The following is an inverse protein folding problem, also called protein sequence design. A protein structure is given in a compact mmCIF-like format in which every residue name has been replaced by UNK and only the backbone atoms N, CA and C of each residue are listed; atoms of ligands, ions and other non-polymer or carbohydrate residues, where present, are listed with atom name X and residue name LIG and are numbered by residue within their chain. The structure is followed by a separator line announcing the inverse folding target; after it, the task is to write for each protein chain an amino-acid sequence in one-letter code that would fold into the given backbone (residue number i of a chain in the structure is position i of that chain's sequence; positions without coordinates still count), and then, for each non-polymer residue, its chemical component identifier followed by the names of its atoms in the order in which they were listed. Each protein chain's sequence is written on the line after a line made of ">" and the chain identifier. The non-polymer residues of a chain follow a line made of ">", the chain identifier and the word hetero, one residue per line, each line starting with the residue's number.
data_IF_710133952613
#
_entry.id   IF_710133952613
#
_cell.length_a   1.000
_cell.length_b   1.000
_cell.length_c   1.000
_cell.angle_alpha   90.00
_cell.angle_beta   90.00
_cell.angle_gamma   90.00
#
_symmetry.space_group_name_H-M   'P 1'
#
loop_
_entity.id
_entity.type
_entity.pdbx_description
1 polymer ?
#
# COMPACT_ATOMS: atom_id res chain seq x y z
N UNK A 1 7.38 43.37 25.15
CA UNK A 1 8.30 41.91 24.63
C UNK A 1 8.67 40.95 25.53
N UNK A 2 7.35 40.68 25.61
CA UNK A 2 7.60 38.75 26.12
C UNK A 2 8.22 37.83 25.83
N UNK A 3 8.85 37.00 25.81
CA UNK A 3 8.99 35.67 25.35
C UNK A 3 7.76 34.86 25.64
N UNK A 4 7.53 34.24 24.26
CA UNK A 4 6.86 32.85 24.49
C UNK A 4 6.88 31.80 25.05
N UNK A 5 5.68 31.15 25.67
CA UNK A 5 6.40 30.06 26.81
C UNK A 5 6.85 28.64 25.94
N UNK A 6 7.74 28.02 26.93
CA UNK A 6 8.26 27.17 26.08
C UNK A 6 7.20 26.00 26.31
N UNK A 7 6.66 25.50 25.06
CA UNK A 7 5.87 24.34 24.69
C UNK A 7 5.27 24.61 23.44
N UNK A 8 5.57 25.57 22.59
CA UNK A 8 4.68 25.66 21.53
C UNK A 8 5.33 25.55 20.24
N UNK A 9 6.37 24.55 19.66
CA UNK A 9 6.93 24.60 18.56
C UNK A 9 6.81 23.40 18.45
N UNK A 10 6.14 22.43 17.65
CA UNK A 10 6.06 21.29 15.80
C UNK A 10 5.15 21.48 15.35
N UNK A 11 4.96 22.17 14.92
CA UNK A 11 3.46 21.67 13.95
C UNK A 11 4.05 20.78 13.35
N UNK A 12 3.80 19.80 13.58
CA UNK A 12 4.01 18.21 12.99
C UNK A 12 4.76 18.78 11.64
N UNK A 13 6.08 18.52 11.32
CA UNK A 13 6.09 19.42 10.11
C UNK A 13 6.69 18.16 8.87
N UNK A 14 5.49 18.14 7.43
CA UNK A 14 5.50 18.14 6.63
C UNK A 14 6.76 18.45 5.90
N UNK A 15 8.31 18.34 6.79
CA UNK A 15 9.10 18.76 5.62
C UNK A 15 9.98 17.78 4.64
N UNK A 16 10.31 18.18 3.77
CA UNK A 16 10.98 17.57 3.09
C UNK A 16 11.92 17.16 3.68
N UNK A 17 12.80 15.59 4.14
CA UNK A 17 13.40 14.97 4.86
C UNK A 17 13.08 14.30 6.55
N UNK A 18 11.40 14.58 6.52
CA UNK A 18 11.18 13.88 8.05
C UNK A 18 11.11 12.26 8.17
N UNK A 19 11.50 11.63 6.68
CA UNK A 19 11.67 10.17 7.10
C UNK A 19 13.20 9.94 6.78
N UNK A 20 13.81 10.60 6.46
CA UNK A 20 15.47 10.25 5.78
C UNK A 20 15.56 10.37 4.62
N UNK A 21 16.52 9.84 4.25
CA UNK A 21 16.64 8.40 3.19
C UNK A 21 15.87 7.62 3.15
N UNK A 22 14.94 8.04 1.68
CA UNK A 22 14.31 6.47 1.63
C UNK A 22 14.71 5.24 1.19
N UNK A 23 14.46 3.64 1.63
CA UNK A 23 14.91 2.44 1.37
C UNK A 23 13.73 1.76 1.54
N UNK A 24 12.22 1.80 1.63
CA UNK A 24 11.38 0.98 1.45
C UNK A 24 10.08 1.63 0.94
N UNK A 25 9.49 1.17 0.17
CA UNK A 25 8.36 0.98 0.09
C UNK A 25 7.61 0.11 0.12
N UNK A 26 6.08 0.15 0.62
CA UNK A 26 5.09 -1.58 1.26
C UNK A 26 4.01 -0.85 0.41
N UNK A 27 3.25 -0.84 -0.20
CA UNK A 27 2.01 -1.07 -1.26
C UNK A 27 1.36 -2.19 -0.96
N UNK A 28 0.25 -2.25 -0.15
CA UNK A 28 -0.63 -3.81 -0.32
C UNK A 28 -1.80 -2.87 -0.65
N UNK A 29 -2.84 -3.67 -2.18
CA UNK A 29 -4.16 -3.73 -2.22
C UNK A 29 -5.05 -4.75 -2.22
N UNK A 30 -5.64 -4.61 -1.30
CA UNK A 30 -6.50 -6.44 -1.42
C UNK A 30 -7.78 -6.49 -0.79
N UNK A 31 -8.56 -7.04 -1.31
CA UNK A 31 -10.16 -7.26 -0.74
C UNK A 31 -10.28 -8.76 -0.90
N UNK A 32 -11.24 -8.95 -0.56
CA UNK A 32 -11.79 -10.26 -0.52
C UNK A 32 -12.67 -10.74 -1.50
N UNK A 33 -13.26 -11.36 -2.53
CA UNK A 33 -14.50 -11.14 -3.78
C UNK A 33 -14.44 -12.60 -3.29
N UNK A 34 -15.91 -12.53 -2.26
CA UNK A 34 -16.38 -13.59 -1.54
C UNK A 34 -17.00 -14.79 -3.01
N UNK A 35 -17.20 -14.29 -4.05
CA UNK A 35 -17.83 -15.06 -5.37
C UNK A 35 -17.59 -14.04 -6.47
N UNK A 36 -16.46 -14.48 -7.04
CA UNK A 36 -16.37 -13.91 -8.75
C UNK A 36 -17.06 -14.93 -9.71
N UNK A 37 -17.73 -14.24 -10.22
CA UNK A 37 -18.56 -14.12 -11.51
C UNK A 37 -17.90 -14.87 -12.39
N UNK A 38 -18.23 -16.00 -12.92
CA UNK A 38 -17.24 -16.38 -14.48
C UNK A 38 -16.96 -15.59 -15.17
N UNK A 39 -17.87 -14.92 -15.81
CA UNK A 39 -17.66 -13.91 -16.38
C UNK A 39 -16.92 -12.43 -16.54
N UNK A 40 -16.31 -12.44 -15.04
CA UNK A 40 -15.57 -10.90 -14.68
C UNK A 40 -14.64 -11.12 -15.76
N UNK A 41 -14.51 -9.49 -15.96
CA UNK A 41 -12.87 -9.51 -16.47
C UNK A 41 -11.59 -10.16 -15.69
N UNK A 42 -11.62 -9.32 -14.80
CA UNK A 42 -10.60 -10.19 -13.56
C UNK A 42 -10.88 -11.62 -14.36
N UNK A 43 -11.42 -12.56 -14.41
CA UNK A 43 -10.40 -14.23 -14.61
C UNK A 43 -10.13 -13.73 -15.88
N UNK A 44 -9.84 -13.06 -16.77
CA UNK A 44 -10.32 -13.18 -18.44
C UNK A 44 -8.40 -12.50 -18.57
N UNK A 45 -7.56 -13.38 -18.79
CA UNK A 45 -6.35 -13.16 -19.30
C UNK A 45 -6.36 -12.60 -20.50
N UNK A 46 -7.18 -12.27 -21.14
CA UNK A 46 -6.94 -11.14 -22.97
C UNK A 46 -7.23 -10.16 -22.39
N UNK A 47 -7.87 -9.47 -21.50
CA UNK A 47 -7.97 -8.48 -21.10
C UNK A 47 -7.29 -7.79 -20.07
N UNK A 48 -5.87 -8.78 -19.90
CA UNK A 48 -4.86 -8.28 -18.67
C UNK A 48 -5.55 -8.21 -17.58
N UNK A 49 -6.16 -9.33 -16.97
CA UNK A 49 -7.50 -9.66 -15.48
C UNK A 49 -6.12 -9.96 -14.85
N UNK A 50 -6.93 -10.25 -13.68
CA UNK A 50 -5.83 -11.04 -12.60
C UNK A 50 -6.12 -10.05 -11.01
N UNK A 51 -5.51 -9.90 -9.99
CA UNK A 51 -4.82 -9.22 -8.92
C UNK A 51 -3.83 -7.83 -9.35
N UNK A 52 -3.47 -8.33 -10.02
CA UNK A 52 -1.62 -7.61 -10.52
C UNK A 52 -2.88 -6.31 -11.90
N UNK A 53 -3.58 -6.82 -12.80
CA UNK A 53 -4.19 -6.08 -13.78
C UNK A 53 -5.35 -4.97 -13.05
N UNK A 54 -6.09 -5.42 -11.91
CA UNK A 54 -7.42 -4.46 -11.49
C UNK A 54 -6.11 -3.76 -10.19
N UNK A 55 -5.54 -4.59 -9.56
CA UNK A 55 -5.23 -3.22 -8.10
C UNK A 55 -3.61 -3.44 -8.65
N UNK A 56 -2.85 -4.07 -9.07
CA UNK A 56 -1.26 -3.66 -8.95
C UNK A 56 -0.67 -2.37 -9.27
N UNK A 57 -1.41 -2.20 -9.97
CA UNK A 57 -1.18 -0.96 -10.95
C UNK A 57 -0.99 0.03 -10.05
N UNK A 58 -2.11 0.01 -9.22
CA UNK A 58 -1.77 1.59 -7.74
C UNK A 58 -0.64 1.62 -6.93
N UNK A 59 -0.23 0.25 -6.52
CA UNK A 59 0.44 -0.15 -5.91
C UNK A 59 1.95 -0.25 -6.62
N UNK A 60 2.04 -0.56 -8.41
CA UNK A 60 3.35 0.00 -8.96
C UNK A 60 3.26 1.59 -9.30
N UNK A 61 1.98 2.41 -9.27
CA UNK A 61 2.43 3.35 -8.74
C UNK A 61 2.78 4.18 -8.02
N UNK A 62 2.23 4.15 -6.47
CA UNK A 62 2.37 4.49 -5.27
C UNK A 62 4.20 3.94 -5.25
N UNK A 63 4.97 2.90 -5.98
CA UNK A 63 6.11 2.52 -5.56
C UNK A 63 7.16 3.24 -6.97
N UNK A 64 6.62 3.77 -7.76
CA UNK A 64 7.49 4.63 -8.74
C UNK A 64 7.24 5.84 -8.23
N UNK A 65 6.52 6.67 -7.53
CA UNK A 65 5.95 7.42 -7.48
C UNK A 65 7.00 7.98 -5.62
N UNK A 66 7.23 6.88 -5.12
CA UNK A 66 8.34 7.24 -3.80
C UNK A 66 9.44 7.17 -4.38
N UNK A 67 10.10 6.44 -5.49
CA UNK A 67 11.17 6.16 -6.00
C UNK A 67 11.88 7.28 -7.04
N UNK A 68 10.81 7.77 -7.38
CA UNK A 68 11.25 8.57 -9.18
C UNK A 68 11.64 7.16 -9.66
N UNK A 69 11.43 6.40 -9.60
CA UNK A 69 12.68 5.50 -10.97
C UNK A 69 12.07 3.89 -10.99
N UNK A 70 12.13 3.59 -12.19
CA UNK A 70 12.02 2.06 -12.88
C UNK A 70 12.51 1.15 -12.03
N UNK A 71 12.17 0.11 -11.36
CA UNK A 71 12.91 -0.82 -10.62
C UNK A 71 14.07 -1.92 -11.86
N UNK A 72 15.27 -2.22 -11.78
CA UNK A 72 15.87 -3.02 -13.02
C UNK A 72 15.92 -4.14 -12.53
N UNK A 73 15.47 -4.50 -11.66
CA UNK A 73 15.09 -6.14 -11.34
C UNK A 73 13.49 -6.59 -10.64
N UNK A 74 12.64 -7.15 -10.66
CA UNK A 74 11.76 -8.17 -10.25
C UNK A 74 11.72 -9.25 -9.99
N UNK A 75 11.39 -9.70 -8.65
CA UNK A 75 11.00 -11.34 -8.32
C UNK A 75 9.00 -11.19 -8.28
N UNK A 76 8.41 -11.75 -8.84
CA UNK A 76 7.36 -12.10 -8.31
C UNK A 76 6.53 -13.44 -8.24
N UNK A 77 5.59 -13.58 -7.44
CA UNK A 77 5.11 -14.84 -6.82
C UNK A 77 3.20 -14.79 -6.82
N UNK A 78 2.72 -15.58 -7.82
CA UNK A 78 1.31 -15.65 -7.82
C UNK A 78 0.52 -16.75 -7.51
N UNK A 79 -0.23 -16.93 -6.74
CA UNK A 79 -1.39 -17.85 -6.93
C UNK A 79 -2.32 -17.88 -8.45
N UNK A 80 -1.80 -18.21 -8.97
CA UNK A 80 -2.67 -18.57 -10.44
C UNK A 80 -3.92 -18.99 -10.30
N UNK A 81 -5.14 -18.86 -10.80
CA UNK A 81 -6.17 -19.46 -11.46
C UNK A 81 -6.61 -19.12 -12.99
N UNK A 82 -7.12 -19.70 -13.83
CA UNK A 82 -7.44 -19.70 -15.19
C UNK A 82 -6.70 -18.76 -16.06
N UNK A 83 -5.25 -18.59 -15.83
CA UNK A 83 -4.75 -17.87 -16.62
C UNK A 83 -3.89 -16.60 -16.17
N UNK A 84 -4.88 -16.29 -14.75
CA UNK A 84 -4.25 -15.21 -14.11
C UNK A 84 -3.99 -14.92 -12.65
N UNK A 85 -3.54 -13.97 -12.08
CA UNK A 85 -3.20 -14.04 -10.67
C UNK A 85 -3.81 -13.85 -9.98
N UNK A 86 -4.78 -14.51 -8.91
CA UNK A 86 -5.35 -13.90 -7.65
C UNK A 86 -5.25 -13.21 -6.40
N UNK A 87 -3.89 -13.70 -5.82
CA UNK A 87 -2.71 -13.05 -5.17
C UNK A 87 -1.96 -13.02 -6.08
N UNK A 88 -0.58 -11.91 -6.12
CA UNK A 88 0.63 -11.57 -6.22
C UNK A 88 1.74 -10.76 -4.94
N UNK A 89 2.58 -11.71 -5.08
CA UNK A 89 3.62 -11.01 -3.76
C UNK A 89 5.14 -10.84 -5.04
N UNK A 90 5.37 -9.60 -4.77
CA UNK A 90 6.77 -9.35 -5.31
C UNK A 90 7.38 -8.23 -4.97
N UNK A 91 8.84 -8.59 -4.87
CA UNK A 91 10.06 -7.98 -4.52
C UNK A 91 10.78 -7.03 -5.93
N UNK A 92 10.89 -5.87 -6.08
CA UNK A 92 11.37 -4.97 -6.94
C UNK A 92 12.61 -4.14 -6.45
N UNK A 93 13.28 -3.65 -7.23
CA UNK A 93 14.98 -3.36 -6.68
C UNK A 93 15.77 -2.68 -7.68
N UNK A 94 16.43 -1.94 -7.41
CA UNK A 94 17.99 -1.77 -7.75
C UNK A 94 18.84 -2.56 -7.62
N UNK A 95 19.71 -2.88 -8.47
CA UNK A 95 21.33 -3.58 -7.62
C UNK A 95 21.82 -3.13 -6.68
N UNK A 96 21.54 -2.13 -5.76
CA UNK A 96 22.17 -2.10 -4.86
C UNK A 96 21.84 -1.64 -3.35
N UNK A 97 20.58 -1.59 -3.18
CA UNK A 97 19.69 -1.47 -2.04
C UNK A 97 18.68 -1.22 -1.69
N UNK A 98 17.62 -1.17 -2.43
CA UNK A 98 16.25 -0.88 -2.53
C UNK A 98 15.33 -1.72 -3.15
N UNK A 99 14.47 -2.47 -2.03
CA UNK A 99 13.36 -3.65 -1.44
C UNK A 99 12.25 -3.40 -1.76
N UNK A 100 11.64 -2.64 -2.54
CA UNK A 100 10.00 -2.54 -2.40
C UNK A 100 9.52 -4.35 -2.53
N UNK A 101 8.40 -4.04 -1.71
CA UNK A 101 7.67 -5.22 -1.23
C UNK A 101 6.14 -4.86 -1.37
N UNK A 102 5.80 -5.37 -2.72
CA UNK A 102 4.50 -4.78 -3.04
C UNK A 102 3.78 -6.33 -2.86
N UNK A 103 2.09 -6.36 -2.47
CA UNK A 103 1.42 -7.26 -1.91
C UNK A 103 -0.25 -6.41 -2.94
N UNK A 104 -0.52 -7.79 -3.50
CA UNK A 104 -1.88 -7.46 -4.34
C UNK A 104 -3.01 -8.90 -4.45
N UNK A 105 -4.06 -8.72 -4.04
CA UNK A 105 -4.95 -9.91 -4.30
C UNK A 105 -6.69 -9.42 -4.04
N UNK A 106 -6.77 -10.94 -4.71
CA UNK A 106 -8.58 -10.37 -4.60
C UNK A 106 -9.28 -11.74 -4.00
N UNK A 107 -8.43 -11.96 -2.67
CA UNK A 107 -8.51 -13.70 -1.58
C UNK A 107 -8.22 -12.73 -0.17
N UNK A 108 -7.56 -11.81 -0.27
CA UNK A 108 -7.17 -11.45 1.35
C UNK A 108 -8.40 -10.24 2.06
N UNK A 109 -8.15 -10.40 3.14
CA UNK A 109 -9.27 -9.17 3.94
C UNK A 109 -8.87 -8.07 3.14
N UNK A 110 -9.74 -6.99 3.28
CA UNK A 110 -9.68 -5.30 2.40
C UNK A 110 -8.54 -4.73 3.36
N UNK A 111 -7.90 -4.26 2.22
CA UNK A 111 -6.26 -3.48 2.84
C UNK A 111 -6.05 -2.99 1.72
N UNK A 112 -5.93 -1.51 1.91
CA UNK A 112 -5.39 -0.76 0.50
C UNK A 112 -4.66 0.68 1.77
N UNK A 113 -3.05 0.47 1.75
CA UNK A 113 -2.23 1.26 2.50
C UNK A 113 -1.07 1.06 1.73
N UNK A 114 -0.30 1.67 2.49
CA UNK A 114 1.32 1.49 2.04
C UNK A 114 1.54 2.70 2.91
N UNK A 115 3.43 1.30 3.22
CA UNK A 115 4.49 2.34 4.06
C UNK A 115 5.58 2.98 2.97
N UNK A 116 6.08 4.15 3.75
CA UNK A 116 6.99 4.80 2.95
C UNK A 116 8.59 4.55 3.81
N UNK A 117 9.10 4.00 4.17
CA UNK A 117 10.28 4.01 5.29
C UNK A 117 11.89 4.24 4.73
N UNK A 118 12.05 5.61 5.45
CA UNK A 118 13.68 6.12 5.19
C UNK A 118 14.44 5.70 6.54
N UNK A 119 15.26 6.36 6.42
CA UNK A 119 16.36 6.28 7.55
C UNK A 119 16.22 6.83 8.83
N UNK A 120 15.25 7.94 8.97
CA UNK A 120 14.84 9.00 9.93
C UNK A 120 13.43 8.06 10.74
N UNK A 121 12.66 7.43 9.82
CA UNK A 121 11.19 7.22 10.34
C UNK A 121 10.44 6.61 9.09
N UNK A 122 9.22 6.91 9.47
CA UNK A 122 8.17 6.37 8.13
C UNK A 122 7.10 7.11 8.14
N UNK A 123 6.64 6.83 6.68
CA UNK A 123 5.21 7.26 6.65
C UNK A 123 4.12 6.28 6.26
N UNK A 124 2.64 6.09 7.15
CA UNK A 124 2.01 5.00 6.82
C UNK A 124 0.60 5.96 6.36
N UNK A 125 0.33 5.77 5.34
CA UNK A 125 -0.91 5.87 5.08
C UNK A 125 -2.19 4.58 4.95
N UNK A 126 -3.00 4.46 5.51
CA UNK A 126 -3.80 3.12 6.14
C UNK A 126 -5.19 3.28 4.52
N UNK A 127 -5.04 4.31 3.86
CA UNK A 127 -6.14 4.09 2.91
C UNK A 127 -5.68 4.74 1.65
N UNK A 128 -4.41 4.78 1.22
CA UNK A 128 -4.13 5.59 -0.16
C UNK A 128 -5.13 5.99 -1.45
N UNK A 129 -5.98 4.88 -1.99
CA UNK A 129 -7.15 5.17 -3.14
C UNK A 129 -8.48 5.29 -2.75
N UNK A 130 -8.54 5.36 -1.19
CA UNK A 130 -10.22 6.09 -1.17
C UNK A 130 -10.24 6.46 0.64
N UNK A 131 -10.03 7.73 1.47
CA UNK A 131 -9.95 7.93 2.67
C UNK A 131 -11.29 6.69 3.52
N UNK A 132 -11.42 6.12 3.99
CA UNK A 132 -11.90 6.00 5.48
C UNK A 132 -13.14 6.53 5.69
N UNK A 133 -12.15 7.93 6.15
CA UNK A 133 -13.45 9.19 5.88
C UNK A 133 -12.93 10.10 5.01
N UNK A 134 -14.09 10.43 4.22
CA UNK A 134 -14.20 11.49 3.69
C UNK A 134 -13.71 12.63 4.05
N UNK A 135 -14.09 13.30 5.57
CA UNK A 135 -14.10 14.53 5.91
C UNK A 135 -13.07 14.61 6.66
N UNK A 136 -11.91 13.30 7.11
CA UNK A 136 -10.94 12.92 7.57
C UNK A 136 -9.74 12.19 7.06
N UNK A 137 -9.42 12.34 5.84
CA UNK A 137 -8.16 12.15 4.80
C UNK A 137 -6.71 11.98 6.03
N UNK A 138 -6.35 10.93 6.03
CA UNK A 138 -4.85 10.80 7.08
C UNK A 138 -4.04 9.71 6.92
N UNK A 139 -2.65 10.33 7.22
CA UNK A 139 -1.49 9.67 7.09
C UNK A 139 -0.61 9.53 8.70
N UNK A 140 -0.02 8.84 9.06
CA UNK A 140 0.89 8.93 10.36
C UNK A 140 2.27 8.97 9.77
N UNK A 141 3.02 9.54 10.66
CA UNK A 141 4.25 10.06 10.28
C UNK A 141 5.33 8.82 11.63
N UNK A 142 5.62 7.89 11.92
CA UNK A 142 6.75 7.46 12.47
C UNK A 142 8.10 7.83 12.84
N UNK A 143 8.62 8.46 13.75
CA UNK A 143 9.99 8.69 13.80
C UNK A 143 10.57 7.66 14.37
N UNK A 144 12.13 7.27 14.47
CA UNK A 144 13.30 6.40 14.74
C UNK A 144 12.64 5.62 16.29
N UNK A 145 12.26 6.74 17.30
CA UNK A 145 11.57 6.30 18.41
C UNK A 145 10.57 5.81 18.66
N UNK A 146 9.31 5.83 17.32
CA UNK A 146 8.28 5.02 17.28
C UNK A 146 7.13 6.14 18.01
N UNK A 147 7.67 7.62 17.88
CA UNK A 147 6.41 8.40 18.34
C UNK A 147 5.51 8.67 16.59
N UNK A 148 4.25 8.35 17.00
CA UNK A 148 3.29 8.41 16.42
C UNK A 148 3.11 9.70 15.89
N UNK A 149 2.74 11.16 14.70
CA UNK A 149 2.04 11.93 14.39
C UNK A 149 1.33 12.01 13.53
N UNK A 150 -0.45 11.77 13.66
CA UNK A 150 -1.74 11.69 12.51
C UNK A 150 -1.72 13.48 12.14
N UNK A 151 -1.72 13.15 10.95
CA UNK A 151 -1.93 14.05 10.06
C UNK A 151 -3.16 14.09 9.15
N UNK A 152 -3.81 15.18 9.38
CA UNK A 152 -4.75 15.28 8.39
C UNK A 152 -4.74 15.91 6.82
N UNK A 153 -4.98 15.22 5.77
CA UNK A 153 -4.65 15.82 4.88
C UNK A 153 -5.89 16.72 3.89
N UNK A 154 -5.86 17.61 3.90
CA UNK A 154 -6.83 18.52 2.66
C UNK A 154 -6.80 18.06 1.59
N UNK A 155 -8.00 16.90 1.08
CA UNK A 155 -7.86 15.86 -0.22
C UNK A 155 -9.84 16.32 -1.03
N UNK A 156 -9.09 17.03 -2.19
CA UNK A 156 -10.57 17.23 -2.87
C UNK A 156 -11.11 16.30 -3.13
N UNK A 157 -12.15 15.70 -3.85
CA UNK A 157 -12.75 14.33 -4.08
C UNK A 157 -11.90 14.26 -5.86
N UNK A 158 -11.08 12.97 -5.73
CA UNK A 158 -10.20 12.73 -6.62
C UNK A 158 -10.32 12.98 -7.88
N UNK A 159 -11.96 12.56 -8.47
CA UNK A 159 -12.27 11.76 -9.48
C UNK A 159 -12.47 13.22 -10.33
N UNK A 160 -12.95 14.49 -9.61
CA UNK A 160 -13.24 15.76 -9.63
C UNK A 160 -12.07 16.38 -9.81
N UNK A 161 -10.95 16.39 -9.52
CA UNK A 161 -9.49 16.96 -9.37
C UNK A 161 -9.04 16.38 -10.85
N UNK A 162 -9.48 14.84 -10.86
CA UNK A 162 -8.67 14.33 -12.21
C UNK A 162 -9.02 14.83 -13.77
N UNK A 163 -10.88 14.98 -13.55
CA UNK A 163 -11.43 15.46 -14.63
C UNK A 163 -11.14 16.95 -15.01
N UNK A 164 -11.18 17.71 -13.55
CA UNK A 164 -10.52 19.10 -13.88
C UNK A 164 -9.15 19.26 -14.64
N UNK A 165 -8.37 18.44 -14.17
CA UNK A 165 -7.03 18.25 -14.60
C UNK A 165 -6.87 17.77 -15.92
N UNK A 166 -8.22 16.81 -16.53
CA UNK A 166 -7.95 16.81 -17.84
C UNK A 166 -8.77 17.78 -18.79
N UNK A 167 -9.27 18.17 -18.23
CA UNK A 167 -9.94 19.39 -19.17
C UNK A 167 -8.94 20.79 -19.30
N UNK A 168 -7.87 20.97 -18.39
CA UNK A 168 -6.95 21.98 -18.15
C UNK A 168 -5.80 21.36 -19.20
N UNK A 169 -5.32 20.26 -19.16
CA UNK A 169 -4.47 19.87 -19.89
C UNK A 169 -4.91 20.41 -21.70
N UNK A 170 -6.06 19.59 -21.69
CA UNK A 170 -6.61 19.64 -23.05
C UNK A 170 -7.03 21.35 -23.72
N UNK A 171 -7.66 21.84 -22.68
CA UNK A 171 -7.95 23.40 -23.26
C UNK A 171 -6.23 24.20 -23.57
N UNK A 172 -5.43 23.39 -22.84
CA UNK A 172 -4.32 24.50 -22.35
C UNK A 172 -3.11 23.85 -24.53
N UNK A 173 -4.09 23.10 -24.66
CA UNK A 173 -3.04 22.98 -25.69
C UNK A 173 -1.52 22.18 -25.81
N UNK A 174 -1.02 22.17 -24.76
CA UNK A 174 0.49 21.76 -24.12
C UNK A 174 -0.17 20.43 -23.67
N UNK A 175 0.71 19.28 -24.08
CA UNK A 175 1.15 17.52 -23.85
C UNK A 175 1.35 17.76 -22.27
N UNK A 176 0.77 16.43 -21.27
CA UNK A 176 1.37 16.50 -20.49
C UNK A 176 2.00 14.98 -20.56
N UNK A 177 3.31 15.20 -21.57
CA UNK A 177 4.52 13.90 -21.53
C UNK A 177 4.75 13.37 -19.96
N UNK A 178 4.67 14.31 -19.01
CA UNK A 178 5.10 13.38 -17.62
C UNK A 178 3.75 12.49 -17.29
N UNK A 179 2.20 12.61 -18.19
CA UNK A 179 1.71 11.30 -17.46
C UNK A 179 1.68 10.09 -18.50
N UNK A 180 2.03 10.53 -19.83
CA UNK A 180 2.60 9.44 -20.55
C UNK A 180 3.66 8.56 -20.21
N UNK A 181 4.70 9.07 -19.46
CA UNK A 181 5.61 8.85 -18.78
C UNK A 181 5.46 7.94 -18.00
N UNK A 182 4.64 8.51 -16.72
CA UNK A 182 4.16 7.90 -15.57
C UNK A 182 3.08 6.68 -16.01
N UNK A 183 2.12 6.26 -17.17
CA UNK A 183 1.74 5.74 -17.74
C UNK A 183 2.65 4.49 -18.12
N UNK A 184 3.63 5.10 -18.97
CA UNK A 184 4.04 3.78 -19.56
C UNK A 184 5.11 2.73 -18.90
N UNK A 185 5.74 4.17 -17.78
CA UNK A 185 6.70 3.47 -16.15
C UNK A 185 5.71 2.22 -15.82
N UNK A 186 4.28 2.85 -15.01
CA UNK A 186 3.32 2.01 -14.42
C UNK A 186 3.16 0.75 -15.36
N UNK A 187 3.26 0.62 -16.53
CA UNK A 187 2.79 -0.70 -17.06
C UNK A 187 3.78 -1.31 -17.65
N UNK A 188 5.09 -1.16 -17.93
CA UNK A 188 6.48 -1.72 -17.83
C UNK A 188 6.60 -2.46 -16.93
N UNK A 189 6.20 -1.76 -15.88
CA UNK A 189 6.43 -2.81 -14.26
C UNK A 189 5.60 -3.50 -14.02
N UNK A 190 4.38 -3.46 -14.12
CA UNK A 190 3.29 -4.62 -14.35
C UNK A 190 3.75 -5.56 -15.05
N UNK A 191 3.93 -5.59 -16.29
CA UNK A 191 4.42 -6.50 -17.36
C UNK A 191 5.60 -7.47 -16.41
N UNK A 192 6.78 -6.58 -15.98
CA UNK A 192 7.71 -6.87 -15.45
C UNK A 192 7.33 -8.05 -14.42
N UNK A 193 6.52 -7.68 -13.82
CA UNK A 193 6.01 -8.41 -12.12
C UNK A 193 5.26 -9.57 -13.36
N UNK A 194 3.93 -9.52 -13.79
CA UNK A 194 3.44 -10.54 -14.58
C UNK A 194 4.66 -12.12 -15.47
N UNK A 195 5.51 -10.96 -16.18
CA UNK A 195 6.34 -12.09 -16.44
C UNK A 195 6.90 -12.45 -15.43
N UNK A 196 7.67 -12.12 -14.85
CA UNK A 196 8.21 -12.91 -13.32
C UNK A 196 7.54 -14.16 -12.32
N UNK A 197 6.05 -13.36 -12.54
CA UNK A 197 5.23 -14.86 -11.65
C UNK A 197 5.10 -15.44 -12.75
N UNK A 198 4.65 -15.70 -13.95
CA UNK A 198 4.62 -16.48 -14.45
C UNK A 198 5.64 -17.74 -15.01
N UNK A 199 7.15 -17.20 -15.21
CA UNK A 199 8.08 -17.86 -15.10
C UNK A 199 8.79 -18.19 -13.91
N UNK A 200 8.52 -17.90 -12.79
CA UNK A 200 9.10 -18.67 -11.82
C UNK A 200 8.00 -19.86 -10.62
N UNK A 201 7.89 -20.92 -11.71
CA UNK A 201 7.24 -21.96 -10.96
C UNK A 201 8.15 -22.63 -10.05
N UNK A 202 8.98 -22.25 -9.52
CA UNK A 202 9.68 -23.48 -8.87
C UNK A 202 8.87 -24.34 -7.63
N UNK A 203 8.66 -25.26 -7.50
CA UNK A 203 7.91 -26.12 -6.48
C UNK A 203 9.17 -26.99 -5.58
N UNK A 204 9.47 -26.46 -4.41
CA UNK A 204 10.27 -27.53 -2.86
C UNK A 204 9.34 -28.42 -3.43
N UNK A 205 9.09 -29.20 -4.05
CA UNK A 205 8.85 -30.39 -3.17
C UNK A 205 7.09 -30.66 -2.76
N UNK A 206 6.58 -31.48 -2.86
CA UNK A 206 5.13 -31.46 -2.12
C UNK A 206 5.57 -31.01 -0.13
N UNK A 207 5.35 -30.16 0.24
CA UNK A 207 5.02 -29.81 1.55
C UNK A 207 4.25 -31.01 2.31
N UNK A 208 4.56 -31.83 2.94
CA UNK A 208 3.55 -32.80 3.75
C UNK A 208 2.48 -32.13 4.50
N UNK A 209 1.59 -31.26 3.68
CA UNK A 209 0.61 -30.50 4.39
C UNK A 209 0.08 -31.87 6.00
N UNK A 210 0.63 -31.32 6.50
CA UNK A 210 0.00 -31.74 8.00
C UNK A 210 -0.79 -30.61 8.26
N UNK A 211 -2.37 -30.82 8.33
CA UNK A 211 -3.22 -29.60 8.42
C UNK A 211 -3.09 -29.18 10.08
N UNK A 212 -1.75 -28.54 10.14
CA UNK A 212 -1.90 -27.51 11.75
C UNK A 212 -3.96 -26.82 10.96
N UNK A 213 -4.55 -27.85 11.54
CA UNK A 213 -5.91 -27.01 12.01
C UNK A 213 -5.03 -25.98 12.89
N UNK A 214 -4.99 -24.79 12.46
CA UNK A 214 -5.15 -23.69 13.38
C UNK A 214 -6.48 -23.96 14.08
N UNK A 215 -6.69 -25.11 15.62
CA UNK A 215 -7.41 -24.90 16.59
C UNK A 215 -7.13 -23.90 17.63
N UNK A 216 -7.74 -22.88 17.88
CA UNK A 216 -7.80 -21.97 19.22
C UNK A 216 -7.83 -23.47 20.48
N UNK A 217 -6.44 -23.94 20.51
CA UNK A 217 -5.85 -24.17 21.76
C UNK A 217 -5.49 -23.27 22.38
N UNK A 218 -5.84 -22.95 23.33
CA UNK A 218 -6.16 -22.15 24.41
C UNK A 218 -6.17 -20.72 24.71
N UNK A 219 -5.23 -20.14 23.57
CA UNK A 219 -4.84 -18.74 23.71
C UNK A 219 -5.62 -17.62 23.98
N UNK A 220 -6.86 -17.73 23.73
CA UNK A 220 -7.80 -16.90 23.87
C UNK A 220 -8.01 -16.86 25.34
N UNK A 221 -7.77 -17.34 25.86
CA UNK A 221 -8.21 -17.14 27.68
C UNK A 221 -7.33 -17.02 28.43
N UNK A 222 -5.68 -16.21 27.61
CA UNK A 222 -5.21 -15.23 28.43
C UNK A 222 -5.73 -14.07 28.76
N UNK A 223 -5.99 -13.68 29.64
CA UNK A 223 -6.40 -12.20 30.41
C UNK A 223 -5.79 -10.99 29.45
N UNK A 224 -4.80 -11.05 28.81
CA UNK A 224 -3.97 -10.07 27.69
C UNK A 224 -3.93 -9.85 26.73
N UNK A 225 -5.26 -11.68 26.30
CA UNK A 225 -5.03 -11.53 24.76
C UNK A 225 -6.35 -10.75 24.48
N UNK A 226 -7.32 -10.98 25.55
CA UNK A 226 -8.97 -10.42 25.39
C UNK A 226 -8.73 -8.59 25.65
N UNK A 227 -8.23 -8.70 26.60
CA UNK A 227 -7.65 -6.99 26.59
C UNK A 227 -7.61 -6.26 25.56
N UNK A 228 -6.26 -6.93 24.75
CA UNK A 228 -6.55 -5.94 23.76
C UNK A 228 -7.82 -5.97 22.71
N UNK A 229 -8.56 -7.27 22.37
CA UNK A 229 -9.68 -7.65 21.22
C UNK A 229 -10.66 -6.64 21.67
N UNK A 230 -11.18 -6.78 23.56
CA UNK A 230 -12.26 -6.23 24.09
C UNK A 230 -12.00 -4.45 24.26
N UNK A 231 -10.81 -4.15 24.21
CA UNK A 231 -10.37 -2.95 24.17
C UNK A 231 -10.31 -2.14 22.60
N UNK A 232 -10.57 -2.78 21.88
CA UNK A 232 -10.64 -2.38 20.60
C UNK A 232 -11.72 -2.01 20.10
N UNK A 233 -12.88 -3.30 20.70
CA UNK A 233 -14.64 -2.82 20.43
C UNK A 233 -15.16 -2.20 21.46
N UNK A 234 -14.29 -1.83 22.56
CA UNK A 234 -15.34 -0.95 23.62
C UNK A 234 -15.19 1.15 23.60
N UNK A 235 -14.14 1.50 23.39
CA UNK A 235 -13.48 2.71 23.03
C UNK A 235 -14.06 3.34 22.20
N UNK A 236 -15.21 3.90 21.94
CA UNK A 236 -15.81 5.09 21.84
C UNK A 236 -15.21 5.66 22.89
N UNK A 237 -13.79 7.15 22.47
CA UNK A 237 -13.29 8.42 23.22
C UNK A 237 -11.66 7.82 23.45
N UNK A 238 -10.68 8.87 23.13
CA UNK A 238 -9.52 9.38 23.53
C UNK A 238 -9.06 8.66 24.16
N UNK A 239 -7.70 8.84 23.11
CA UNK A 239 -6.29 8.39 23.71
C UNK A 239 -5.71 9.29 24.24
N UNK A 240 -5.26 8.87 25.79
CA UNK A 240 -4.30 9.63 26.86
C UNK A 240 -3.18 9.24 27.13
N UNK A 241 -2.15 10.25 27.04
CA UNK A 241 -0.29 9.71 27.25
C UNK A 241 -0.07 8.72 28.63
N UNK A 242 0.54 7.89 28.14
CA UNK A 242 1.32 6.98 29.47
C UNK A 242 2.27 7.05 29.23
N UNK A 243 3.11 7.75 30.15
CA UNK A 243 4.45 8.09 31.11
C UNK A 243 4.48 6.25 31.66
N UNK A 244 6.07 6.03 31.39
CA UNK A 244 6.86 5.49 32.12
C UNK A 244 8.17 5.89 32.09
#
# INVERSE_FOLDING_TARGET
>A
MGAPPPGSSDEGTTRPGAIGELRRVTPAFTFRFDEIPDYDIRLDPDTAGGSLGDLGWYCCRATLWAFDALPTRVFASARMFRGVDMNLSALCGTTTSEWPLLTVGLTSSWGKWFEVAGTAGSLVCDDFLKPWDRDKPRFWIHDRNGLVGEHLAPTPIQEVTMVENFCRAVTSGELRQDWIDDAVATQTMCDALARSAHANRYRVGRLRHRPRLWRPAGCLESPHTRAIIDSATESGVSAGVAQW
#
